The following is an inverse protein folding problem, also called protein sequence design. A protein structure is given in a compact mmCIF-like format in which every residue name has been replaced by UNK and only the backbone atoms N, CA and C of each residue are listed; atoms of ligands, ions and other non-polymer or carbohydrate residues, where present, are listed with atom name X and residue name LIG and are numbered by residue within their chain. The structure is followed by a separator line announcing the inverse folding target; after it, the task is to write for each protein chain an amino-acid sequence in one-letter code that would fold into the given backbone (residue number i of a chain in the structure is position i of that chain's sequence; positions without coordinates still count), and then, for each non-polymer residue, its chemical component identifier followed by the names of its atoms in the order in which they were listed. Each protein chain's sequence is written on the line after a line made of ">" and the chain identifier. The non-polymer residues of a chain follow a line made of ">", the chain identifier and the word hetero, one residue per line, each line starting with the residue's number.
data_IF_527524532640
#
_entry.id   IF_527524532640
#
_cell.length_a   1.000
_cell.length_b   1.000
_cell.length_c   1.000
_cell.angle_alpha   90.00
_cell.angle_beta   90.00
_cell.angle_gamma   90.00
#
_symmetry.space_group_name_H-M   'P 1'
#
loop_
_entity.id
_entity.type
_entity.pdbx_description
1 polymer ?
#
# COMPACT_ATOMS: atom_id res chain seq x y z
N UNK A 1 -45.68 -38.26 20.42
CA UNK A 1 -45.06 -38.27 19.27
C UNK A 1 -43.93 -38.34 19.09
N UNK A 2 -42.65 -38.10 18.32
CA UNK A 2 -41.47 -38.42 18.27
C UNK A 2 -40.50 -37.32 17.87
N UNK A 3 -40.07 -36.65 18.43
CA UNK A 3 -38.96 -35.31 17.71
C UNK A 3 -37.28 -35.27 18.79
N UNK A 4 -36.52 -36.75 17.64
CA UNK A 4 -35.13 -36.45 18.54
C UNK A 4 -34.61 -35.73 17.69
N UNK A 5 -34.28 -34.45 18.40
CA UNK A 5 -33.44 -33.44 17.93
C UNK A 5 -32.03 -33.93 17.44
N UNK A 6 -31.80 -34.72 16.68
CA UNK A 6 -30.52 -35.17 16.23
C UNK A 6 -29.04 -34.34 15.74
N UNK A 7 -28.44 -33.34 16.84
CA UNK A 7 -27.62 -32.56 16.55
C UNK A 7 -26.62 -33.50 15.60
N UNK A 8 -26.93 -33.18 14.08
CA UNK A 8 -25.98 -33.67 13.37
C UNK A 8 -24.83 -33.19 12.87
N UNK A 9 -23.44 -33.25 13.47
CA UNK A 9 -22.54 -32.88 13.08
C UNK A 9 -21.43 -32.72 12.03
N UNK A 10 -22.02 -31.68 11.21
CA UNK A 10 -21.58 -31.44 9.83
C UNK A 10 -19.75 -31.77 9.57
N UNK A 11 -19.80 -33.02 9.00
CA UNK A 11 -18.40 -33.11 8.40
C UNK A 11 -17.84 -32.33 8.02
N UNK A 12 -16.56 -31.87 8.77
CA UNK A 12 -15.75 -30.71 7.96
C UNK A 12 -14.71 -31.66 6.62
N UNK A 13 -15.28 -31.66 5.99
CA UNK A 13 -14.72 -31.18 4.17
C UNK A 13 -13.70 -30.21 4.44
N UNK A 14 -12.88 -30.38 4.79
CA UNK A 14 -11.16 -29.76 4.45
C UNK A 14 -11.07 -30.01 3.52
N UNK A 15 -11.41 -29.16 2.57
CA UNK A 15 -11.21 -28.95 1.13
C UNK A 15 -9.30 -28.87 1.19
N UNK A 16 -8.73 -29.77 0.89
CA UNK A 16 -7.26 -29.56 0.86
C UNK A 16 -6.60 -28.17 -0.68
N UNK A 17 -6.91 -27.01 -0.19
CA UNK A 17 -6.97 -25.85 -0.57
C UNK A 17 -5.13 -25.61 -0.61
N UNK A 18 -4.25 -25.89 -0.81
CA UNK A 18 -3.38 -25.65 -1.48
C UNK A 18 -2.41 -24.81 -0.50
N UNK A 19 -1.81 -25.21 0.44
CA UNK A 19 -0.64 -24.39 1.78
C UNK A 19 0.30 -24.20 0.71
N UNK A 20 0.55 -23.64 -0.67
CA UNK A 20 1.43 -23.70 -1.49
C UNK A 20 2.44 -22.85 -1.64
N UNK A 21 1.84 -21.51 -0.88
CA UNK A 21 2.65 -19.95 -1.18
C UNK A 21 3.23 -19.54 0.33
N UNK A 22 3.54 -21.09 1.16
CA UNK A 22 4.73 -20.48 2.23
C UNK A 22 6.24 -20.58 1.46
N UNK A 23 6.20 -19.16 1.41
CA UNK A 23 7.77 -18.77 0.99
C UNK A 23 9.08 -19.13 1.91
N UNK A 24 9.51 -20.21 2.18
CA UNK A 24 10.31 -20.58 3.11
C UNK A 24 9.94 -21.72 3.77
N UNK A 25 10.58 -22.06 4.68
CA UNK A 25 10.81 -23.42 5.58
C UNK A 25 10.12 -22.73 6.97
N UNK A 26 8.64 -22.88 6.76
CA UNK A 26 7.37 -22.43 7.79
C UNK A 26 7.86 -23.51 8.91
N UNK A 27 7.67 -23.33 10.10
CA UNK A 27 7.71 -24.15 11.09
C UNK A 27 6.54 -24.18 11.87
N UNK A 28 5.39 -23.55 11.62
CA UNK A 28 4.10 -23.49 12.61
C UNK A 28 2.82 -22.67 11.20
N UNK A 29 1.48 -23.91 11.68
CA UNK A 29 0.95 -23.15 10.26
C UNK A 29 -0.39 -22.87 12.04
N UNK A 30 -1.48 -22.40 11.44
CA UNK A 30 -2.70 -21.82 11.64
C UNK A 30 -3.83 -21.50 11.21
N UNK A 31 -4.80 -22.59 11.69
CA UNK A 31 -5.83 -22.98 10.52
C UNK A 31 -7.12 -21.31 11.14
N UNK A 32 -7.49 -20.64 9.93
CA UNK A 32 -8.04 -19.74 10.14
C UNK A 32 -9.31 -19.67 10.56
N UNK A 33 -9.98 -19.06 11.76
CA UNK A 33 -11.40 -19.34 12.38
C UNK A 33 -12.42 -18.54 11.66
N UNK A 34 -13.55 -18.71 11.61
CA UNK A 34 -14.65 -17.34 11.45
C UNK A 34 -14.34 -15.99 11.53
N UNK A 35 -14.43 -14.72 10.86
CA UNK A 35 -14.00 -13.50 11.05
C UNK A 35 -12.69 -13.55 11.85
N UNK A 36 -11.54 -14.17 11.54
CA UNK A 36 -10.00 -14.14 12.35
C UNK A 36 -9.46 -13.23 10.65
N UNK A 37 -8.43 -11.71 11.33
CA UNK A 37 -7.67 -10.92 10.66
C UNK A 37 -6.11 -11.23 11.05
N UNK A 38 -5.23 -11.17 10.04
CA UNK A 38 -4.16 -11.18 10.35
C UNK A 38 -3.48 -10.63 11.85
N UNK A 39 -4.07 -9.48 11.56
CA UNK A 39 -4.23 -8.75 13.25
C UNK A 39 -4.23 -9.81 14.24
N UNK A 40 -5.22 -10.31 14.42
CA UNK A 40 -5.73 -11.14 15.64
C UNK A 40 -4.78 -12.25 15.52
N UNK A 41 -4.40 -12.83 14.57
CA UNK A 41 -3.18 -13.88 14.30
C UNK A 41 -1.88 -13.04 14.83
N UNK A 42 -1.48 -12.30 14.24
CA UNK A 42 -0.45 -11.89 14.97
C UNK A 42 -0.10 -11.66 16.48
N UNK A 43 -0.87 -10.93 17.12
CA UNK A 43 -1.25 -11.19 18.61
C UNK A 43 -1.64 -12.64 19.46
N UNK A 44 -2.28 -13.56 18.25
CA UNK A 44 -2.31 -15.11 18.70
C UNK A 44 -1.01 -15.66 18.62
N UNK A 45 -0.10 -15.25 17.73
CA UNK A 45 1.40 -15.96 17.78
C UNK A 45 2.56 -15.34 18.14
N UNK A 46 1.84 -13.73 18.80
CA UNK A 46 3.17 -12.89 18.96
C UNK A 46 4.45 -12.64 17.85
N UNK A 47 3.55 -12.17 16.84
CA UNK A 47 4.78 -12.48 15.54
C UNK A 47 3.96 -10.71 15.01
N UNK A 48 4.49 -10.46 13.83
CA UNK A 48 4.77 -9.33 13.20
C UNK A 48 3.04 -9.36 11.94
N UNK A 49 2.29 -8.56 11.49
CA UNK A 49 1.50 -8.84 10.46
C UNK A 49 2.53 -8.77 9.52
N UNK A 50 3.44 -8.00 9.08
CA UNK A 50 4.90 -8.17 7.70
C UNK A 50 5.53 -9.27 7.68
N UNK A 51 5.66 -9.94 8.60
CA UNK A 51 5.86 -11.36 8.72
C UNK A 51 4.84 -12.09 7.94
N UNK A 52 3.63 -12.24 8.49
CA UNK A 52 2.36 -13.06 8.10
C UNK A 52 2.64 -12.87 6.53
N UNK A 53 2.72 -11.45 5.74
CA UNK A 53 2.77 -11.36 4.70
C UNK A 53 3.64 -11.86 3.93
N UNK A 54 5.27 -12.16 4.41
CA UNK A 54 6.40 -11.98 4.22
C UNK A 54 6.66 -14.12 4.18
N UNK A 55 6.05 -14.48 4.65
CA UNK A 55 5.60 -15.86 4.87
C UNK A 55 4.42 -16.58 3.47
N UNK A 56 3.74 -15.94 3.95
CA UNK A 56 2.39 -16.12 2.65
C UNK A 56 2.42 -15.16 1.89
N UNK A 57 2.35 -15.28 0.64
CA UNK A 57 2.61 -14.23 -0.49
C UNK A 57 0.95 -13.74 -1.19
N UNK A 58 0.32 -15.03 -0.93
CA UNK A 58 -1.21 -14.26 -1.19
C UNK A 58 -2.09 -13.71 -0.06
N UNK A 59 -1.14 -13.31 0.90
CA UNK A 59 -1.67 -12.51 1.90
C UNK A 59 -1.36 -11.25 1.47
N UNK A 60 -2.25 -10.18 1.49
CA UNK A 60 -1.81 -8.67 1.09
C UNK A 60 -2.87 -7.95 2.06
N UNK A 61 -2.27 -6.92 2.36
CA UNK A 61 -3.42 -5.78 3.27
C UNK A 61 -4.97 -5.85 3.07
N UNK A 62 -5.24 -6.07 1.56
CA UNK A 62 -6.61 -6.23 1.00
C UNK A 62 -7.47 -7.29 1.48
N UNK A 63 -6.58 -8.19 1.71
CA UNK A 63 -7.20 -9.34 2.12
C UNK A 63 -7.46 -9.87 3.86
N UNK A 64 -6.02 -9.20 4.24
CA UNK A 64 -5.95 -9.20 5.38
C UNK A 64 -7.15 -9.29 6.50
N UNK A 65 -7.84 -7.91 6.34
CA UNK A 65 -9.17 -8.31 7.63
C UNK A 65 -10.16 -9.12 7.19
N UNK A 66 -10.60 -10.65 6.35
CA UNK A 66 -11.12 -11.09 5.98
C UNK A 66 -10.81 -12.84 5.77
N UNK A 67 -10.41 -13.14 6.63
CA UNK A 67 -9.73 -14.83 6.13
C UNK A 67 -10.55 -15.50 5.60
N UNK A 68 -10.08 -15.97 5.08
CA UNK A 68 -10.45 -17.24 4.43
C UNK A 68 -10.68 -18.68 5.31
N UNK A 69 -11.93 -18.78 6.08
CA UNK A 69 -12.41 -19.91 7.08
C UNK A 69 -12.06 -21.19 6.74
N UNK A 70 -10.99 -21.79 7.46
CA UNK A 70 -10.41 -23.65 7.26
C UNK A 70 -8.94 -23.08 6.55
N UNK A 71 -8.62 -22.15 6.09
CA UNK A 71 -7.25 -21.75 5.00
C UNK A 71 -6.22 -21.68 6.21
N UNK A 72 -5.04 -22.41 6.16
CA UNK A 72 -4.06 -22.61 6.76
C UNK A 72 -2.82 -22.02 6.24
N UNK A 73 -2.42 -20.69 7.45
CA UNK A 73 -1.55 -19.38 7.10
C UNK A 73 -0.10 -19.99 7.97
N UNK A 74 0.49 -19.98 7.60
CA UNK A 74 1.71 -20.28 8.47
C UNK A 74 2.35 -18.84 9.28
N UNK A 75 2.15 -19.03 10.35
CA UNK A 75 2.58 -17.92 11.57
C UNK A 75 3.92 -18.19 12.07
N UNK A 76 4.90 -19.08 11.61
CA UNK A 76 6.36 -18.97 12.11
C UNK A 76 7.60 -19.48 10.74
N UNK A 77 8.55 -19.05 11.01
CA UNK A 77 9.76 -19.65 9.80
C UNK A 77 10.62 -19.66 10.78
N UNK A 78 11.61 -20.44 10.57
CA UNK A 78 13.00 -20.88 10.74
C UNK A 78 13.74 -19.83 9.77
N UNK A 79 13.98 -19.52 9.07
CA UNK A 79 14.22 -18.38 8.52
C UNK A 79 14.28 -16.93 9.05
N UNK A 80 13.42 -16.36 9.87
CA UNK A 80 13.42 -15.04 10.56
C UNK A 80 13.87 -15.66 11.94
N UNK A 81 13.77 -17.07 12.85
CA UNK A 81 13.89 -17.29 14.32
C UNK A 81 15.60 -16.85 13.88
N UNK A 82 16.39 -17.87 12.65
CA UNK A 82 17.40 -17.97 12.90
C UNK A 82 18.50 -16.61 12.17
N UNK A 83 17.75 -15.35 12.07
CA UNK A 83 17.97 -14.39 11.81
C UNK A 83 17.93 -13.87 12.52
N UNK A 84 16.71 -13.48 13.62
CA UNK A 84 16.97 -12.74 14.69
C UNK A 84 17.20 -13.32 16.02
N UNK A 85 17.69 -14.68 16.39
CA UNK A 85 18.66 -15.33 16.98
C UNK A 85 20.29 -14.78 16.69
N UNK A 86 20.66 -14.86 15.44
CA UNK A 86 21.54 -14.43 15.31
C UNK A 86 22.01 -12.35 15.45
N UNK A 87 20.74 -11.98 15.28
CA UNK A 87 20.81 -10.68 15.33
C UNK A 87 20.98 -10.10 17.15
N UNK A 88 19.99 -10.68 17.87
CA UNK A 88 20.32 -11.30 19.73
C UNK A 88 21.34 -11.33 19.93
N UNK A 89 21.98 -12.49 19.38
CA UNK A 89 23.64 -13.33 19.35
C UNK A 89 24.51 -11.69 19.45
N UNK A 90 24.68 -11.27 18.24
CA UNK A 90 25.46 -9.89 17.78
C UNK A 90 25.31 -8.95 19.11
N UNK A 91 23.99 -8.56 19.30
CA UNK A 91 23.91 -7.32 20.01
C UNK A 91 24.01 -7.83 21.64
N UNK A 92 23.91 -9.37 21.81
CA UNK A 92 24.40 -9.59 23.16
C UNK A 92 26.69 -9.69 23.17
N UNK A 93 27.17 -9.65 21.85
CA UNK A 93 28.76 -9.70 21.85
C UNK A 93 29.06 -8.42 21.96
N UNK A 94 28.22 -7.44 21.17
CA UNK A 94 28.34 -6.30 21.05
C UNK A 94 28.79 -5.42 22.71
N UNK A 95 27.72 -5.38 23.28
CA UNK A 95 27.17 -5.30 24.86
C UNK A 95 28.48 -5.63 25.66
N UNK A 96 29.25 -7.09 25.41
CA UNK A 96 30.16 -7.45 25.92
C UNK A 96 31.63 -6.95 25.97
N UNK A 97 31.81 -6.62 24.41
CA UNK A 97 32.88 -5.66 23.70
C UNK A 97 33.07 -4.59 24.25
N UNK A 98 31.41 -4.00 24.41
CA UNK A 98 31.88 -2.57 25.30
C UNK A 98 32.38 -2.62 26.50
N UNK A 99 31.48 -3.15 27.57
CA UNK A 99 31.79 -3.49 29.11
C UNK A 99 33.64 -4.29 28.84
N UNK A 100 34.55 -4.56 28.27
CA UNK A 100 35.72 -5.24 28.25
C UNK A 100 36.59 -4.07 27.70
N UNK A 101 36.26 -2.40 27.51
CA UNK A 101 36.75 -1.54 26.72
C UNK A 101 37.95 -1.61 25.63
N UNK A 102 37.95 -2.36 24.85
CA UNK A 102 38.65 -2.89 23.75
C UNK A 102 37.76 -2.39 22.74
N UNK A 103 38.15 -0.95 21.99
CA UNK A 103 37.19 -0.67 20.89
C UNK A 103 37.28 -1.54 19.54
N UNK A 104 36.34 -2.08 19.14
CA UNK A 104 36.19 -2.94 17.80
C UNK A 104 37.53 -1.95 17.00
N UNK A 105 38.29 -3.03 15.82
CA UNK A 105 39.22 -2.28 14.83
C UNK A 105 38.63 -1.27 13.94
N UNK A 106 38.25 -0.63 13.56
CA UNK A 106 38.04 0.05 12.25
C UNK A 106 38.81 -0.65 10.65
N UNK A 107 38.23 -2.43 10.88
CA UNK A 107 38.39 -3.01 9.55
C UNK A 107 38.15 -2.18 7.91
N UNK A 108 38.86 -1.37 8.19
CA UNK A 108 38.29 -0.34 6.93
C UNK A 108 37.81 -1.24 5.25
N UNK A 109 36.66 -0.98 4.86
CA UNK A 109 36.29 -1.82 3.84
C UNK A 109 36.57 -1.40 2.61
N UNK A 110 37.71 -1.95 1.97
CA UNK A 110 38.60 -1.60 0.78
C UNK A 110 37.46 -1.80 -0.33
N UNK A 111 36.43 -0.91 -0.84
CA UNK A 111 35.64 -0.85 -1.68
C UNK A 111 36.38 -1.47 -3.07
N UNK A 112 35.59 -2.83 -3.60
CA UNK A 112 36.27 -3.36 -4.61
C UNK A 112 35.90 -2.33 -5.81
N UNK A 113 37.00 -2.15 -6.91
CA UNK A 113 36.88 -1.50 -8.27
C UNK A 113 36.51 -2.39 -9.36
N UNK A 114 35.16 -1.85 -9.51
CA UNK A 114 34.64 -2.52 -11.14
C UNK A 114 35.00 -1.68 -11.73
N UNK A 115 36.38 -2.66 -12.55
CA UNK A 115 36.43 -2.76 -13.86
C UNK A 115 35.46 -2.81 -14.69
N UNK A 116 35.65 -2.22 -16.12
CA UNK A 116 34.29 -2.17 -17.17
C UNK A 116 34.42 -3.29 -17.91
N UNK A 117 33.66 -3.99 -17.86
CA UNK A 117 33.21 -5.32 -19.29
C UNK A 117 32.40 -4.88 -20.46
N UNK A 118 32.26 -5.64 -21.13
CA UNK A 118 31.74 -4.67 -22.55
C UNK A 118 30.53 -5.06 -22.71
N UNK A 119 29.67 -3.85 -23.32
CA UNK A 119 28.05 -4.13 -23.45
C UNK A 119 28.77 -4.53 -25.44
N UNK A 120 27.80 -5.78 -26.07
CA UNK A 120 27.49 -6.44 -27.31
C UNK A 120 26.28 -4.64 -27.63
N UNK A 121 26.29 -5.33 -29.02
CA UNK A 121 25.14 -3.92 -29.94
C UNK A 121 23.78 -5.07 -30.26
N UNK A 122 22.85 -4.37 -30.86
CA UNK A 122 21.48 -4.68 -31.69
C UNK A 122 21.52 -5.41 -32.74
N UNK A 123 21.07 -6.59 -33.09
CA UNK A 123 20.33 -6.62 -34.39
C UNK A 123 18.84 -7.40 -34.17
N UNK A 124 17.79 -7.24 -34.55
CA UNK A 124 17.44 -6.83 -36.13
C UNK A 124 16.50 -7.08 -36.72
N UNK A 125 14.88 -7.11 -36.70
CA UNK A 125 13.83 -7.62 -37.70
C UNK A 125 13.43 -8.93 -37.25
N UNK A 126 12.02 -9.05 -36.97
CA UNK A 126 10.93 -8.17 -38.28
C UNK A 126 9.74 -8.54 -37.74
N UNK A 127 8.26 -7.34 -38.09
CA UNK A 127 7.24 -7.62 -37.88
C UNK A 127 6.76 -8.02 -39.64
N UNK A 128 5.27 -8.21 -39.20
CA UNK A 128 4.16 -7.65 -40.47
C UNK A 128 3.17 -7.56 -38.93
N UNK A 129 2.21 -6.77 -39.19
CA UNK A 129 1.39 -6.24 -40.63
C UNK A 129 -0.13 -6.89 -39.73
N UNK A 130 -1.35 -6.24 -38.98
CA UNK A 130 -1.95 -5.57 -39.26
C UNK A 130 -3.31 -6.48 -40.48
N UNK A 131 -4.50 -6.96 -39.85
CA UNK A 131 -5.54 -6.93 -40.03
C UNK A 131 -6.12 -6.62 -38.85
N UNK A 132 -7.67 -6.22 -38.78
CA UNK A 132 -8.80 -5.23 -40.22
C UNK A 132 -10.10 -5.69 -39.97
N UNK A 133 -10.95 -4.98 -39.03
CA UNK A 133 -12.71 -5.59 -38.93
C UNK A 133 -13.16 -4.63 -38.35
N UNK A 134 -14.16 -4.30 -39.07
CA UNK A 134 -15.05 -2.78 -38.99
C UNK A 134 -16.26 -3.87 -37.85
N UNK A 135 -16.98 -3.10 -36.58
CA UNK A 135 -18.24 -3.26 -35.85
C UNK A 135 -19.31 -3.23 -36.41
N UNK A 136 -20.18 -4.12 -36.27
CA UNK A 136 -21.46 -4.63 -36.69
C UNK A 136 -22.51 -5.00 -35.61
N UNK A 137 -23.39 -3.82 -35.96
CA UNK A 137 -25.19 -4.42 -35.41
C UNK A 137 -25.31 -4.40 -33.63
N UNK A 138 -25.82 -3.27 -33.33
CA UNK A 138 -26.56 -3.09 -32.25
C UNK A 138 -28.11 -4.13 -32.74
N UNK A 139 -29.28 -4.82 -31.57
CA UNK A 139 -30.55 -4.17 -31.61
C UNK A 139 -31.01 -3.49 -30.30
N UNK A 140 -31.72 -2.61 -30.41
CA UNK A 140 -32.58 -2.21 -29.04
C UNK A 140 -34.01 -2.13 -29.26
N UNK A 141 -35.00 -2.71 -28.62
CA UNK A 141 -36.04 -2.32 -27.68
C UNK A 141 -36.20 -2.57 -26.30
N UNK A 142 -36.51 -1.42 -26.12
CA UNK A 142 -37.97 -0.61 -25.83
C UNK A 142 -39.36 -1.39 -25.01
N UNK A 143 -39.80 -1.13 -24.36
CA UNK A 143 -40.26 0.69 -23.64
C UNK A 143 -40.69 0.42 -22.74
N UNK A 144 -41.06 0.97 -21.82
CA UNK A 144 -42.28 2.28 -21.50
C UNK A 144 -42.16 3.50 -19.82
N UNK A 145 -42.37 4.66 -20.46
CA UNK A 145 -42.88 4.91 -18.63
C UNK A 145 -42.18 4.99 -17.85
N UNK A 146 -42.50 6.20 -16.84
CA UNK A 146 -43.34 7.58 -16.96
C UNK A 146 -42.58 9.11 -16.10
N UNK A 147 -42.63 10.10 -16.96
CA UNK A 147 -43.25 11.30 -16.50
C UNK A 147 -42.78 11.76 -15.03
N UNK A 148 -42.82 13.30 -14.86
CA UNK A 148 -42.70 14.69 -15.26
C UNK A 148 -41.67 15.40 -14.79
N UNK A 149 -41.30 16.55 -14.58
CA UNK A 149 -41.90 17.90 -14.99
C UNK A 149 -40.69 19.02 -15.13
N UNK A 150 -40.80 19.93 -16.16
CA UNK A 150 -39.64 20.74 -17.24
C UNK A 150 -39.37 22.41 -16.21
N UNK A 151 -38.53 22.59 -16.97
CA UNK A 151 -37.85 24.16 -16.40
C UNK A 151 -37.29 24.30 -17.83
N UNK A 152 -37.27 26.07 -17.73
CA UNK A 152 -37.76 27.33 -18.92
C UNK A 152 -36.03 27.18 -19.33
N UNK A 153 -35.80 27.24 -21.05
CA UNK A 153 -34.64 27.40 -21.75
C UNK A 153 -34.04 28.89 -21.95
N UNK A 154 -32.59 29.14 -22.05
CA UNK A 154 -32.06 29.79 -22.15
C UNK A 154 -31.11 30.11 -23.40
N UNK A 155 -30.74 31.56 -23.59
CA UNK A 155 -30.52 32.10 -25.29
C UNK A 155 -29.54 31.68 -25.26
N UNK A 156 -28.84 31.16 -26.68
CA UNK A 156 -27.62 31.18 -27.57
C UNK A 156 -26.51 32.45 -27.15
N UNK A 157 -25.23 31.93 -27.05
CA UNK A 157 -24.41 33.09 -27.45
C UNK A 157 -23.08 33.01 -28.49
N UNK A 158 -23.05 34.30 -28.93
CA UNK A 158 -22.39 34.55 -30.20
C UNK A 158 -21.03 33.86 -29.72
N UNK A 159 -20.33 33.20 -30.84
CA UNK A 159 -18.69 33.01 -30.25
C UNK A 159 -17.84 34.05 -30.59
N UNK A 160 -16.39 34.66 -30.13
CA UNK A 160 -15.36 35.44 -30.10
C UNK A 160 -14.35 35.21 -30.60
N UNK A 161 -14.02 35.82 -31.41
CA UNK A 161 -12.29 35.68 -32.10
C UNK A 161 -11.16 35.13 -30.94
N UNK A 162 -9.92 34.42 -31.40
CA UNK A 162 -9.07 34.16 -30.36
C UNK A 162 -7.76 35.43 -30.35
N UNK A 163 -7.13 35.68 -29.48
CA UNK A 163 -6.04 36.64 -29.18
C UNK A 163 -5.12 35.68 -28.81
N UNK A 164 -3.97 36.55 -28.74
CA UNK A 164 -2.64 35.58 -28.49
C UNK A 164 -2.04 36.32 -27.17
N UNK A 165 -1.18 35.59 -26.58
CA UNK A 165 -1.22 35.30 -24.83
C UNK A 165 -0.37 36.60 -24.54
N UNK A 166 -0.95 36.91 -23.58
CA UNK A 166 -0.30 38.26 -22.27
C UNK A 166 0.10 37.53 -21.27
N UNK A 167 1.42 37.20 -20.43
CA UNK A 167 1.64 36.86 -19.29
C UNK A 167 1.63 37.85 -18.21
N UNK A 168 0.13 36.71 -17.64
CA UNK A 168 -0.35 37.36 -16.32
C UNK A 168 0.78 36.97 -15.01
N UNK A 169 1.54 38.19 -14.78
CA UNK A 169 1.97 38.16 -13.48
C UNK A 169 0.91 38.94 -12.09
N UNK A 170 0.10 37.25 -11.52
CA UNK A 170 -0.98 37.73 -10.77
C UNK A 170 -0.24 37.50 -9.20
N UNK A 171 -0.02 38.59 -8.57
CA UNK A 171 0.12 38.96 -6.90
C UNK A 171 -1.54 38.20 -6.49
N UNK A 172 -1.98 36.90 -6.45
CA UNK A 172 -2.60 36.88 -5.42
C UNK A 172 -2.74 36.86 -4.35
N UNK A 173 -3.42 36.79 -3.22
CA UNK A 173 -3.01 36.09 -1.87
C UNK A 173 -1.58 34.93 -2.15
N UNK A 174 -0.64 34.93 -1.59
CA UNK A 174 -0.07 33.51 -1.29
C UNK A 174 -0.33 32.78 -0.38
N UNK A 175 -0.73 31.44 -0.69
CA UNK A 175 -0.72 30.64 0.54
C UNK A 175 0.62 30.63 0.85
N UNK A 176 1.03 31.10 1.68
CA UNK A 176 2.34 30.69 2.25
C UNK A 176 2.46 29.86 2.58
N UNK A 177 3.52 28.57 2.08
CA UNK A 177 3.51 27.34 3.06
C UNK A 177 4.16 27.19 3.83
N UNK A 178 3.37 26.99 5.43
CA UNK A 178 3.19 26.99 6.71
C UNK A 178 4.98 26.94 7.10
N UNK A 179 5.53 27.83 7.74
CA UNK A 179 6.57 27.30 8.39
C UNK A 179 6.82 25.83 8.89
N UNK A 180 6.21 25.30 9.52
CA UNK A 180 6.00 24.03 10.22
C UNK A 180 5.98 23.05 9.18
N UNK A 181 5.48 23.08 7.36
CA UNK A 181 5.20 21.97 6.39
C UNK A 181 6.58 21.29 6.11
N UNK A 182 6.38 20.09 5.99
CA UNK A 182 7.58 19.03 6.00
C UNK A 182 8.02 19.29 4.11
N UNK A 183 9.11 18.60 4.14
CA UNK A 183 9.89 19.16 2.86
C UNK A 183 9.17 17.91 1.44
N UNK A 184 9.46 18.01 0.59
CA UNK A 184 8.59 17.17 -0.60
C UNK A 184 7.42 17.04 -0.64
N UNK A 185 7.00 18.50 -0.92
CA UNK A 185 5.56 18.41 -0.50
C UNK A 185 5.21 19.05 -2.28
N UNK A 186 4.14 18.93 -2.66
CA UNK A 186 3.85 19.19 -4.52
C UNK A 186 3.57 20.84 -4.26
N UNK A 187 3.93 21.68 -5.40
CA UNK A 187 4.21 23.04 -5.25
C UNK A 187 2.85 23.49 -5.78
N UNK A 188 2.16 23.24 -5.77
CA UNK A 188 0.42 23.34 -6.17
C UNK A 188 -0.41 23.28 -5.25
N UNK A 189 0.25 22.79 -4.08
CA UNK A 189 -0.64 22.89 -2.23
C UNK A 189 -1.02 23.93 -2.48
N UNK A 190 -2.41 23.58 -1.64
CA UNK A 190 -3.29 24.83 -1.71
C UNK A 190 -3.77 24.75 -0.12
N UNK A 191 -4.19 23.46 0.60
CA UNK A 191 -4.70 23.07 1.80
C UNK A 191 -3.72 22.15 2.58
N UNK A 192 -2.88 22.96 3.74
CA UNK A 192 -1.99 22.09 4.80
C UNK A 192 -3.22 21.69 6.05
N UNK A 193 -2.86 20.49 6.66
CA UNK A 193 -3.28 20.25 7.71
C UNK A 193 -1.76 19.60 8.77
N UNK A 194 -1.70 20.48 9.86
CA UNK A 194 -0.88 20.19 11.08
C UNK A 194 -0.92 18.89 11.89
N UNK A 195 -0.02 17.73 11.77
CA UNK A 195 -0.15 16.99 12.82
C UNK A 195 -0.30 16.87 14.11
N UNK A 196 -1.08 16.08 14.69
CA UNK A 196 -1.04 16.39 16.39
C UNK A 196 -1.25 14.86 17.04
N UNK A 197 -0.90 14.89 18.11
CA UNK A 197 -0.87 13.66 18.72
C UNK A 197 -2.26 12.67 19.36
N UNK A 198 -3.39 12.97 18.64
CA UNK A 198 -4.39 12.65 17.93
C UNK A 198 -4.34 12.22 16.35
N UNK A 199 -4.00 11.88 15.91
CA UNK A 199 -3.99 12.15 14.50
C UNK A 199 -3.16 10.28 14.19
N UNK A 200 -3.76 9.06 14.68
CA UNK A 200 -3.26 7.70 14.15
C UNK A 200 -2.13 7.35 13.45
N UNK A 201 -2.14 7.93 12.40
CA UNK A 201 -1.23 7.90 11.14
C UNK A 201 -2.61 8.25 9.57
N UNK A 202 -1.86 7.76 8.82
CA UNK A 202 -1.88 8.82 7.24
C UNK A 202 -3.37 8.28 6.80
N UNK A 203 -3.85 7.36 7.20
CA UNK A 203 -5.49 7.10 6.98
C UNK A 203 -6.30 7.83 7.49
N UNK A 204 -6.35 8.26 8.93
CA UNK A 204 -6.76 9.00 10.05
C UNK A 204 -6.74 10.22 8.97
N UNK A 205 -5.33 10.73 9.00
CA UNK A 205 -5.21 12.40 8.54
C UNK A 205 -6.18 12.40 7.17
N UNK A 206 -5.92 11.72 6.40
CA UNK A 206 -6.80 10.79 4.94
C UNK A 206 -8.61 11.52 4.99
N UNK A 207 -8.61 10.57 6.34
CA UNK A 207 -10.31 10.85 6.41
C UNK A 207 -10.52 11.87 6.93
N UNK A 208 -10.21 12.31 8.01
CA UNK A 208 -10.30 13.57 8.35
C UNK A 208 -10.34 15.08 7.47
N UNK A 209 -9.68 14.71 6.43
CA UNK A 209 -9.20 16.04 5.84
C UNK A 209 -10.23 15.49 3.99
N UNK A 210 -11.06 14.54 4.13
CA UNK A 210 -11.84 13.77 3.15
C UNK A 210 -11.46 13.65 1.81
N UNK A 211 -10.14 12.86 1.96
CA UNK A 211 -9.15 12.77 0.85
C UNK A 211 -8.79 11.27 1.04
N UNK A 212 -8.12 10.78 -0.31
CA UNK A 212 -8.15 9.23 -0.19
C UNK A 212 -6.46 9.54 0.13
N UNK A 213 -6.02 8.00 0.06
CA UNK A 213 -4.92 8.03 0.84
C UNK A 213 -3.62 8.05 0.21
N UNK A 214 -4.29 7.44 -1.27
CA UNK A 214 -2.90 7.84 -2.40
C UNK A 214 -2.82 9.18 -2.97
N UNK A 215 -4.03 10.29 -2.51
CA UNK A 215 -3.86 11.52 -2.50
C UNK A 215 -3.18 12.18 -1.84
N UNK A 216 -2.82 11.74 -0.65
CA UNK A 216 -2.17 12.03 0.33
C UNK A 216 -0.62 11.85 0.48
N UNK A 217 -0.12 10.61 -0.16
CA UNK A 217 0.89 9.91 -0.37
C UNK A 217 1.32 11.15 -1.93
N UNK A 218 0.87 11.22 -3.07
CA UNK A 218 1.17 11.72 -4.60
C UNK A 218 1.27 13.26 -3.88
N UNK A 219 0.68 13.99 -2.45
CA UNK A 219 1.06 15.24 -2.70
C UNK A 219 2.07 15.78 -2.19
N UNK A 220 2.68 14.48 -1.09
CA UNK A 220 3.87 14.65 0.12
C UNK A 220 4.32 13.21 -0.29
N UNK A 221 5.29 13.91 -1.49
CA UNK A 221 6.26 12.68 -1.52
C UNK A 221 7.79 12.38 -1.23
N UNK A 222 7.84 12.74 0.46
CA UNK A 222 8.47 12.44 1.46
C UNK A 222 7.99 11.52 2.58
N UNK A 223 6.72 11.13 2.29
CA UNK A 223 6.18 10.77 3.34
C UNK A 223 6.85 8.98 2.70
N UNK A 224 6.57 8.15 3.72
CA UNK A 224 6.46 6.88 3.60
C UNK A 224 5.58 6.09 3.07
N UNK A 225 5.10 4.91 1.76
CA UNK A 225 4.20 4.91 1.21
C UNK A 225 4.81 3.36 0.78
N UNK A 226 5.76 2.24 0.91
CA UNK A 226 6.20 1.74 0.01
C UNK A 226 7.15 0.56 1.19
N UNK A 227 7.00 -0.81 0.82
CA UNK A 227 7.77 -1.90 1.29
C UNK A 227 7.55 -1.83 2.92
N UNK A 228 8.10 -2.03 3.67
CA UNK A 228 7.92 -2.20 5.48
C UNK A 228 8.05 -0.77 6.19
N UNK A 229 7.88 0.40 5.26
CA UNK A 229 7.33 1.82 5.96
C UNK A 229 6.39 2.51 5.04
N UNK A 230 5.36 2.79 6.28
CA UNK A 230 4.39 2.69 5.43
C UNK A 230 3.64 3.91 6.48
N UNK A 231 4.13 5.17 6.11
CA UNK A 231 3.31 6.24 7.19
C UNK A 231 4.53 6.25 8.40
N UNK A 232 5.07 5.61 8.92
CA UNK A 232 5.85 5.64 9.82
C UNK A 232 6.75 6.95 10.44
N UNK A 233 6.62 7.99 9.40
CA UNK A 233 7.55 9.44 9.19
C UNK A 233 6.65 10.19 9.34
N UNK A 234 5.42 10.09 9.80
CA UNK A 234 4.37 11.10 9.63
C UNK A 234 4.91 12.38 11.35
N UNK A 235 5.92 13.13 11.46
CA UNK A 235 5.87 13.67 12.63
C UNK A 235 5.10 14.90 12.77
N UNK A 236 4.70 14.44 13.97
CA UNK A 236 3.96 15.47 14.91
C UNK A 236 4.26 16.78 14.90
N UNK A 237 2.68 17.53 15.29
CA UNK A 237 3.47 19.11 14.78
C UNK A 237 4.02 19.54 13.35
N UNK A 238 4.22 18.78 12.35
CA UNK A 238 4.41 19.21 11.22
C UNK A 238 3.31 19.75 9.96
N UNK A 239 3.14 20.05 9.15
CA UNK A 239 2.20 20.47 8.42
C UNK A 239 2.53 19.57 7.15
N UNK A 240 1.33 19.10 6.66
CA UNK A 240 1.66 18.29 4.93
C UNK A 240 0.17 18.76 4.36
N UNK A 241 0.73 18.00 3.19
CA UNK A 241 -0.18 18.81 2.18
C UNK A 241 -1.60 17.93 2.15
N UNK A 242 -3.13 18.65 1.68
CA UNK A 242 -4.09 18.15 2.15
C UNK A 242 -5.11 18.45 0.87
N UNK A 243 -4.76 19.32 0.32
CA UNK A 243 -5.48 19.56 -1.11
C UNK A 243 -4.45 20.94 -2.07
N UNK A 244 -5.03 20.67 -3.45
CA UNK A 244 -4.38 21.26 -4.48
C UNK A 244 -5.20 22.17 -5.58
#
# INVERSE_FOLDING_TARGET
>A
MKFTLAVTATLALASMASALQARGSCTKFHTAEVDETCNSIAEKYNTDVQSLYLWNTDLTQDNCNSLSQGQEYCVESEYLKRSLNTFRARKRAAREAQKHGKKPAKKGGKKPAKKGGKKPAKKGGKKPAKKGGKPTKKPAKKDDKKSTKPTKPTKPTKPTKPTKPTKPTTTGPVTTKPSNAVNRIVPNCKKFYTITSADNGCADVASKNGITLDQLYGWNTGLHHKGEHICDNLDDGKAYCVGV
#
